data_IF_621311360063
#
_entry.id   IF_621311360063
#
_cell.length_a   1.000
_cell.length_b   1.000
_cell.length_c   1.000
_cell.angle_alpha   90.00
_cell.angle_beta   90.00
_cell.angle_gamma   90.00
#
_symmetry.space_group_name_H-M   'P 1'
#
loop_
_entity.id
_entity.type
_entity.pdbx_description
1 polymer ?
#
# COMPACT_ATOMS: atom_id res chain seq x y z
N UNK A 1 23.20 1.44 1.95
CA UNK A 1 24.00 2.12 2.72
C UNK A 1 22.42 2.61 3.93
N UNK A 2 22.93 2.58 4.54
CA UNK A 2 22.00 3.15 6.20
C UNK A 2 22.69 4.92 6.33
N UNK A 3 21.45 5.50 5.82
CA UNK A 3 21.95 7.03 6.21
C UNK A 3 20.89 7.45 7.14
N UNK A 4 21.49 8.29 8.54
CA UNK A 4 20.80 8.66 9.64
C UNK A 4 20.22 9.73 9.39
N UNK A 5 19.40 10.56 8.20
CA UNK A 5 18.27 11.43 8.25
C UNK A 5 17.43 11.15 8.89
N UNK A 6 16.81 12.11 10.07
CA UNK A 6 16.09 12.24 10.79
C UNK A 6 14.90 13.21 10.60
N UNK A 7 14.95 14.25 9.80
CA UNK A 7 14.59 15.00 9.61
C UNK A 7 14.97 15.98 8.16
N UNK A 8 13.60 15.79 7.47
CA UNK A 8 13.98 16.72 6.25
C UNK A 8 13.01 18.26 6.34
N UNK A 9 13.75 19.47 6.12
CA UNK A 9 13.42 20.67 6.56
C UNK A 9 12.76 21.15 5.58
N UNK A 10 12.08 22.10 5.85
CA UNK A 10 11.86 23.14 4.54
C UNK A 10 12.88 23.63 4.13
N UNK A 11 12.69 24.10 2.41
CA UNK A 11 13.62 24.99 1.63
C UNK A 11 14.40 23.72 0.84
N UNK A 12 14.71 22.32 1.37
CA UNK A 12 15.17 21.45 0.29
C UNK A 12 14.39 20.73 -0.97
N UNK A 13 13.49 21.56 -1.11
CA UNK A 13 12.58 21.15 -1.77
C UNK A 13 12.85 22.09 -3.31
N UNK A 14 13.38 23.55 -2.94
CA UNK A 14 12.98 24.84 -3.89
C UNK A 14 13.91 24.72 -5.36
N UNK A 15 14.21 23.71 -5.40
CA UNK A 15 15.51 23.28 -7.38
C UNK A 15 14.82 22.49 -7.31
N UNK A 16 14.43 20.96 -7.34
CA UNK A 16 14.68 20.19 -8.06
C UNK A 16 13.19 19.70 -8.92
N UNK A 17 12.76 20.60 -9.70
CA UNK A 17 11.48 20.44 -10.58
C UNK A 17 11.94 19.39 -11.79
N UNK A 18 12.57 18.76 -11.92
CA UNK A 18 13.41 17.70 -13.06
C UNK A 18 13.67 16.48 -12.40
N UNK A 19 13.47 16.12 -10.67
CA UNK A 19 13.64 15.32 -10.16
C UNK A 19 12.79 13.78 -10.24
N UNK A 20 13.49 13.08 -10.80
CA UNK A 20 12.36 11.72 -11.55
C UNK A 20 12.09 10.66 -10.34
N UNK A 21 13.20 10.79 -9.43
CA UNK A 21 12.96 9.39 -8.41
C UNK A 21 14.07 9.99 -7.00
N UNK A 22 13.25 9.56 -6.50
CA UNK A 22 13.97 9.95 -4.61
C UNK A 22 14.20 9.11 -3.69
N UNK A 23 15.02 8.85 -3.69
CA UNK A 23 15.39 7.19 -2.56
C UNK A 23 15.52 7.70 -1.51
N UNK A 24 15.01 7.60 -0.54
CA UNK A 24 15.49 7.80 1.22
C UNK A 24 15.48 6.63 1.89
N UNK A 25 15.29 5.26 1.22
CA UNK A 25 15.39 3.86 1.76
C UNK A 25 16.07 3.79 3.42
N UNK A 26 16.16 2.76 4.36
CA UNK A 26 16.64 2.66 5.25
C UNK A 26 17.25 4.33 6.05
N UNK A 27 16.23 4.96 5.85
CA UNK A 27 16.66 6.27 6.77
C UNK A 27 16.22 5.87 8.34
N UNK A 28 16.49 6.71 9.55
CA UNK A 28 15.76 6.97 10.49
C UNK A 28 14.87 8.09 10.59
N UNK A 29 13.73 8.27 9.39
CA UNK A 29 12.94 9.67 9.36
C UNK A 29 12.01 9.57 10.23
N UNK A 30 11.86 10.85 10.82
CA UNK A 30 10.63 10.66 12.07
C UNK A 30 9.73 12.03 11.36
N UNK A 31 10.23 13.44 10.71
CA UNK A 31 9.43 13.98 10.35
C UNK A 31 9.98 14.32 8.66
N UNK A 32 9.32 15.07 7.92
CA UNK A 32 9.60 15.12 6.70
C UNK A 32 8.61 16.66 6.65
N UNK A 33 9.04 17.99 5.78
CA UNK A 33 8.11 18.69 6.32
C UNK A 33 7.33 19.12 5.10
N UNK A 34 5.88 20.18 5.29
CA UNK A 34 4.59 19.75 4.22
C UNK A 34 5.01 20.19 3.61
N UNK A 35 5.85 21.29 3.52
CA UNK A 35 6.04 21.62 1.62
C UNK A 35 7.12 21.24 0.90
N UNK A 36 7.79 20.00 1.57
CA UNK A 36 9.37 19.15 0.50
C UNK A 36 8.42 19.12 -0.85
N UNK A 37 7.77 18.44 -1.03
CA UNK A 37 7.10 17.82 -2.28
C UNK A 37 6.58 18.85 -2.99
N UNK A 38 6.21 20.25 -2.87
CA UNK A 38 5.56 20.71 -3.54
C UNK A 38 5.94 21.29 -4.39
N UNK A 39 7.42 21.29 -5.52
CA UNK A 39 8.25 21.42 -6.12
C UNK A 39 8.56 20.49 -7.43
N UNK A 40 8.09 18.81 -6.71
CA UNK A 40 8.98 17.70 -7.31
C UNK A 40 7.81 17.42 -8.62
N UNK A 41 7.39 17.85 -9.41
CA UNK A 41 6.21 17.71 -10.23
C UNK A 41 6.63 17.04 -10.96
N UNK A 42 8.19 16.58 -11.41
CA UNK A 42 8.17 15.56 -12.44
C UNK A 42 8.58 14.02 -11.56
N UNK A 43 7.98 14.00 -10.11
CA UNK A 43 9.09 12.54 -9.41
C UNK A 43 7.48 11.67 -9.58
N UNK A 44 8.46 10.45 -10.29
CA UNK A 44 8.00 8.97 -10.56
C UNK A 44 8.00 8.51 -9.77
N UNK A 45 9.29 7.89 -8.66
CA UNK A 45 9.50 7.48 -8.11
C UNK A 45 9.90 7.89 -6.57
N UNK A 46 9.18 7.66 -5.39
CA UNK A 46 9.39 8.05 -4.35
C UNK A 46 9.68 6.96 -3.26
N UNK A 47 10.72 6.13 -2.58
CA UNK A 47 11.19 4.93 -1.57
C UNK A 47 11.53 6.24 -0.24
N UNK A 48 10.60 5.76 0.58
CA UNK A 48 10.86 5.95 1.66
C UNK A 48 11.30 4.73 2.80
N UNK A 49 11.25 2.79 2.31
CA UNK A 49 10.86 2.07 3.01
C UNK A 49 12.21 2.23 4.15
N UNK A 50 11.50 1.28 4.93
CA UNK A 50 12.34 1.38 6.54
C UNK A 50 13.10 2.55 6.95
N UNK A 51 11.98 3.73 7.02
CA UNK A 51 11.75 4.77 7.60
C UNK A 51 11.18 4.63 8.90
N UNK A 52 11.66 3.67 10.12
CA UNK A 52 11.02 3.42 10.95
C UNK A 52 10.52 4.70 12.05
N UNK A 53 11.11 5.65 11.81
CA UNK A 53 10.79 6.69 13.00
C UNK A 53 8.92 7.26 12.05
N UNK A 54 8.78 7.69 11.18
CA UNK A 54 8.30 8.38 10.58
C UNK A 54 6.45 8.16 11.18
N UNK A 55 5.56 8.71 11.58
CA UNK A 55 4.21 8.24 12.03
C UNK A 55 3.35 8.83 10.89
N UNK A 56 3.51 10.15 10.12
CA UNK A 56 2.46 10.50 9.25
C UNK A 56 3.44 11.14 8.06
N UNK A 57 2.79 10.91 6.63
CA UNK A 57 3.64 11.73 5.48
C UNK A 57 2.46 12.84 5.06
N UNK A 58 3.56 13.66 4.37
CA UNK A 58 3.03 15.18 4.23
C UNK A 58 2.23 15.16 3.37
N UNK A 59 0.84 16.20 3.52
CA UNK A 59 -0.12 16.14 2.24
C UNK A 59 0.40 16.33 0.90
N UNK A 60 1.58 17.15 1.29
CA UNK A 60 2.06 17.57 -0.44
C UNK A 60 2.38 16.05 -1.41
N UNK A 61 2.85 15.15 -1.11
CA UNK A 61 2.53 13.82 -1.40
C UNK A 61 1.43 13.82 -2.52
N UNK A 62 0.24 14.13 -1.96
CA UNK A 62 -1.08 13.91 -2.55
C UNK A 62 -0.90 14.57 -4.62
N UNK A 63 -0.37 15.58 -4.22
CA UNK A 63 0.04 16.32 -5.32
C UNK A 63 1.33 15.68 -6.82
N UNK A 64 1.67 14.65 -5.68
CA UNK A 64 2.97 14.18 -7.14
C UNK A 64 1.83 13.31 -8.27
N UNK A 65 1.26 14.11 -8.77
CA UNK A 65 0.63 13.46 -10.41
C UNK A 65 1.02 12.67 -11.15
N UNK A 66 2.35 12.48 -10.99
CA UNK A 66 3.09 12.20 -12.05
C UNK A 66 3.68 10.46 -11.34
N UNK A 67 3.76 10.25 -9.97
CA UNK A 67 4.18 9.25 -9.43
C UNK A 67 3.61 8.12 -9.88
N UNK A 68 4.71 6.52 -10.14
CA UNK A 68 3.85 5.33 -10.42
C UNK A 68 5.12 4.68 -9.52
N UNK A 69 5.40 5.00 -8.60
CA UNK A 69 5.60 4.04 -7.48
C UNK A 69 5.98 4.94 -6.01
N UNK A 70 5.28 4.71 -5.37
CA UNK A 70 5.17 4.99 -3.58
C UNK A 70 5.53 3.78 -2.78
N UNK A 71 6.93 3.77 -2.18
CA UNK A 71 7.29 2.63 -1.79
C UNK A 71 7.08 2.96 0.40
N UNK A 72 6.58 2.26 0.87
CA UNK A 72 6.98 2.82 2.62
C UNK A 72 6.71 1.70 2.81
N UNK A 73 7.17 0.09 2.63
CA UNK A 73 7.46 -0.97 3.04
C UNK A 73 8.53 -0.66 4.45
N UNK A 74 8.37 -1.28 5.83
CA UNK A 74 8.75 -1.45 6.74
C UNK A 74 8.99 -0.19 7.32
N UNK A 75 8.19 1.36 7.30
CA UNK A 75 7.71 2.09 7.97
C UNK A 75 6.87 1.86 9.05
N UNK A 76 7.93 1.49 10.22
CA UNK A 76 6.78 0.94 11.10
C UNK A 76 6.26 1.48 12.33
N UNK A 77 6.70 2.55 11.89
CA UNK A 77 5.76 3.67 13.13
C UNK A 77 4.56 4.54 12.15
N UNK A 78 4.49 4.24 11.13
CA UNK A 78 3.32 5.14 10.34
C UNK A 78 2.15 4.61 10.03
N UNK A 79 1.02 5.41 10.66
CA UNK A 79 0.03 5.25 10.80
C UNK A 79 -0.94 6.21 9.97
N UNK A 80 -0.74 6.92 9.30
CA UNK A 80 -1.25 8.11 8.60
C UNK A 80 -0.86 7.87 7.22
N UNK A 81 -1.16 7.99 5.76
CA UNK A 81 -0.72 8.50 4.64
C UNK A 81 -1.79 9.36 4.24
N UNK A 82 -1.33 10.27 3.47
CA UNK A 82 -2.00 11.30 2.95
C UNK A 82 -3.19 11.00 1.58
N UNK A 83 -3.95 11.17 1.10
CA UNK A 83 -4.85 11.43 -0.01
C UNK A 83 -4.20 10.91 -0.93
N UNK A 84 -4.24 9.65 -1.70
CA UNK A 84 -3.64 9.34 -3.27
C UNK A 84 -4.75 9.25 -4.52
N UNK A 85 -6.00 9.86 -3.98
CA UNK A 85 -6.77 9.57 -5.13
C UNK A 85 -6.55 10.42 -6.82
N UNK A 86 -5.41 11.55 -6.35
CA UNK A 86 -4.96 12.62 -7.48
C UNK A 86 -3.76 11.65 -8.38
N UNK A 87 -3.06 10.40 -7.32
CA UNK A 87 -1.69 9.80 -7.98
C UNK A 87 -2.69 8.85 -9.11
N UNK A 88 -3.25 9.01 -10.14
CA UNK A 88 -3.62 8.50 -11.21
C UNK A 88 -2.48 7.67 -12.23
N UNK A 89 -1.42 7.95 -12.36
CA UNK A 89 -0.40 7.36 -12.48
C UNK A 89 0.64 6.23 -12.01
N UNK A 90 0.14 5.76 -10.56
CA UNK A 90 0.59 4.94 -9.34
C UNK A 90 0.35 3.52 -10.12
N UNK A 91 1.18 3.00 -10.09
CA UNK A 91 1.23 1.58 -10.60
C UNK A 91 1.80 0.70 -9.43
N UNK A 92 2.75 1.42 -8.22
CA UNK A 92 3.45 0.45 -7.69
C UNK A 92 3.10 1.12 -5.80
N UNK A 93 2.06 0.50 -5.20
CA UNK A 93 1.81 1.63 -3.92
C UNK A 93 2.60 -0.32 -2.60
N UNK A 94 3.36 0.00 -2.06
CA UNK A 94 4.08 -0.99 -1.08
C UNK A 94 3.82 -0.26 0.14
N UNK A 95 2.59 -0.95 1.22
CA UNK A 95 2.58 -0.51 2.60
C UNK A 95 2.74 -1.16 3.60
N UNK A 96 3.55 -2.66 3.26
CA UNK A 96 3.76 -3.91 4.07
C UNK A 96 4.53 -3.23 5.26
N UNK A 97 4.43 -3.94 6.69
CA UNK A 97 4.79 -3.74 7.72
C UNK A 97 4.41 -2.28 7.90
N UNK A 98 3.61 -1.70 7.97
CA UNK A 98 3.58 -0.36 7.94
C UNK A 98 2.13 -0.58 9.04
N UNK A 99 2.21 0.59 10.17
CA UNK A 99 0.89 0.68 11.08
C UNK A 99 0.00 1.31 10.72
N UNK A 100 -0.24 1.69 9.70
CA UNK A 100 -1.01 1.96 9.34
C UNK A 100 -2.85 1.80 9.89
N UNK A 101 -3.65 2.66 9.82
CA UNK A 101 -4.75 1.84 10.79
C UNK A 101 -6.27 2.36 10.08
N UNK A 102 -6.04 3.05 8.71
CA UNK A 102 -6.78 3.41 7.47
C UNK A 102 -6.36 3.13 6.49
N UNK A 103 -6.88 2.96 5.34
CA UNK A 103 -6.50 2.33 3.95
C UNK A 103 -6.40 3.88 3.76
N UNK A 104 -5.43 4.42 2.67
CA UNK A 104 -5.24 6.06 2.31
C UNK A 104 -6.63 6.68 1.38
N UNK A 105 -7.38 7.69 1.15
CA UNK A 105 -8.52 7.93 1.33
C UNK A 105 -8.03 8.14 -0.79
N UNK A 106 -9.09 7.59 -1.50
CA UNK A 106 -8.83 7.35 -2.71
C UNK A 106 -7.82 6.31 -3.95
N UNK A 107 -7.98 5.66 -2.51
CA UNK A 107 -7.09 4.26 -3.06
C UNK A 107 -7.36 3.48 -4.28
N UNK A 108 -9.37 3.49 -4.34
CA UNK A 108 -10.05 2.61 -4.92
C UNK A 108 -9.97 3.63 -6.14
N UNK A 109 -9.54 5.03 -6.27
CA UNK A 109 -9.19 5.91 -7.44
C UNK A 109 -7.85 5.20 -8.52
N UNK A 110 -7.27 4.66 -7.71
CA UNK A 110 -5.44 4.18 -8.70
C UNK A 110 -6.05 2.96 -9.59
N UNK A 111 -6.33 3.89 -10.79
CA UNK A 111 -7.32 3.03 -11.79
C UNK A 111 -5.71 2.09 -12.46
N UNK A 112 -4.78 2.67 -12.50
CA UNK A 112 -3.39 2.12 -13.18
C UNK A 112 -2.51 1.20 -12.02
N UNK A 113 -3.26 0.93 -10.48
CA UNK A 113 -2.08 0.11 -10.17
C UNK A 113 -2.20 -1.04 -10.26
N UNK A 114 -0.79 -1.79 -10.28
CA UNK A 114 -0.67 -3.25 -10.90
C UNK A 114 -0.12 -3.64 -9.24
N UNK A 115 0.27 -2.93 -8.51
CA UNK A 115 0.68 -3.81 -7.66
C UNK A 115 0.26 -3.07 -5.92
N UNK A 116 -0.27 -3.89 -5.54
CA UNK A 116 -0.81 -3.53 -3.88
C UNK A 116 -0.66 -4.45 -2.99
N UNK A 117 0.59 -3.99 -2.21
CA UNK A 117 1.37 -4.53 -1.18
C UNK A 117 1.03 -4.18 0.73
N UNK A 118 -0.19 -4.62 1.21
CA UNK A 118 -0.51 -4.39 2.60
C UNK A 118 -0.22 -5.60 3.42
N UNK A 119 1.12 -6.93 3.16
CA UNK A 119 1.32 -7.21 4.14
C UNK A 119 1.45 -6.59 5.45
N UNK A 120 1.21 -7.58 6.46
CA UNK A 120 1.49 -7.21 7.60
C UNK A 120 1.14 -5.93 8.43
N UNK A 121 0.04 -5.15 7.83
CA UNK A 121 -0.42 -4.06 8.39
C UNK A 121 -1.66 -4.45 9.21
N UNK A 122 -1.24 -5.11 10.24
CA UNK A 122 -2.05 -5.63 11.05
C UNK A 122 -3.33 -4.71 12.34
N UNK A 123 -2.70 -3.12 12.21
CA UNK A 123 -3.56 -2.33 12.85
C UNK A 123 -4.41 -1.65 12.27
N UNK A 124 -4.70 -2.33 10.73
CA UNK A 124 -5.51 -1.84 9.35
C UNK A 124 -6.73 -1.90 10.28
N UNK A 125 -7.74 -1.19 10.23
CA UNK A 125 -9.43 -1.34 9.94
C UNK A 125 -9.93 -1.79 9.15
N UNK A 126 -11.81 -2.07 9.04
CA UNK A 126 -12.12 -2.50 7.96
C UNK A 126 -11.93 -1.57 6.98
N UNK A 127 -11.73 -2.03 5.38
CA UNK A 127 -11.68 -1.31 4.28
C UNK A 127 -13.19 -1.45 3.67
N UNK A 128 -13.75 -0.45 3.40
CA UNK A 128 -15.06 -0.97 2.76
C UNK A 128 -14.96 -1.81 1.54
N UNK A 129 -15.98 -2.74 1.40
CA UNK A 129 -15.85 -4.29 0.63
C UNK A 129 -15.54 -3.56 -1.21
N UNK A 130 -15.91 -2.17 -1.70
CA UNK A 130 -15.65 -1.85 -2.58
C UNK A 130 -14.57 -1.50 -3.01
N UNK A 131 -13.37 -1.27 -2.13
CA UNK A 131 -12.11 -1.10 -2.40
C UNK A 131 -11.52 -1.55 -3.78
N UNK A 132 -11.46 -2.80 -3.75
CA UNK A 132 -11.01 -3.54 -5.15
C UNK A 132 -11.18 -3.40 -6.49
N UNK A 133 -13.02 -3.32 -6.46
CA UNK A 133 -13.35 -3.34 -7.52
C UNK A 133 -13.59 -2.34 -8.80
N UNK A 134 -12.66 -1.41 -8.17
CA UNK A 134 -12.30 -0.52 -9.42
C UNK A 134 -10.41 -0.83 -9.69
N UNK A 135 -9.73 -1.47 -9.44
CA UNK A 135 -8.47 -2.27 -9.77
C UNK A 135 -8.28 -2.60 -10.25
N UNK A 136 -8.80 -2.43 -11.92
CA UNK A 136 -8.76 -3.57 -13.14
C UNK A 136 -7.60 -3.94 -13.62
N UNK A 137 -6.93 -3.15 -13.26
CA UNK A 137 -5.31 -3.32 -13.73
C UNK A 137 -4.33 -3.84 -12.88
N UNK A 138 -5.03 -4.34 -11.37
CA UNK A 138 -4.01 -5.25 -10.48
C UNK A 138 -3.78 -6.53 -10.45
N UNK A 139 -2.52 -7.12 -10.62
CA UNK A 139 -2.03 -7.65 -11.17
C UNK A 139 -1.76 -8.90 -9.65
N UNK A 140 -0.85 -7.65 -8.92
CA UNK A 140 -0.59 -8.55 -7.36
C UNK A 140 -1.36 -7.66 -6.36
N UNK A 141 -2.09 -8.84 -5.27
CA UNK A 141 -2.62 -8.16 -4.17
C UNK A 141 -1.89 -8.91 -3.37
N UNK A 142 -1.45 -7.98 -1.76
CA UNK A 142 -1.17 -8.73 -1.05
C UNK A 142 -1.76 -8.08 0.09
N UNK A 143 -2.39 -9.44 0.93
CA UNK A 143 -3.06 -8.92 2.10
C UNK A 143 -2.93 -9.99 3.28
N UNK A 144 -1.35 -10.63 3.23
CA UNK A 144 -1.02 -11.63 4.47
C UNK A 144 -0.81 -10.87 5.85
N UNK A 145 -1.11 -11.51 7.00
CA UNK A 145 -1.46 -10.88 7.95
C UNK A 145 -2.02 -9.81 8.28
N UNK A 146 -2.93 -9.31 7.39
CA UNK A 146 -3.75 -8.29 7.67
C UNK A 146 -4.88 -8.71 8.09
N UNK A 147 -6.26 -7.47 8.65
CA UNK A 147 -7.44 -7.94 9.04
C UNK A 147 -8.51 -7.50 8.05
N UNK A 148 -8.37 -7.40 6.77
CA UNK A 148 -8.74 -7.83 5.46
C UNK A 148 -9.47 -9.05 5.39
N UNK A 149 -10.77 -9.14 5.69
CA UNK A 149 -11.57 -10.25 4.75
C UNK A 149 -12.33 -9.95 3.73
N UNK A 150 -12.06 -10.77 2.84
CA UNK A 150 -12.42 -11.29 1.51
C UNK A 150 -14.17 -11.74 2.30
N UNK A 151 -15.20 -11.08 2.06
CA UNK A 151 -16.57 -11.36 2.24
C UNK A 151 -17.77 -11.66 1.21
N UNK A 152 -17.31 -11.20 0.44
CA UNK A 152 -18.17 -11.49 -1.27
C UNK A 152 -17.28 -11.71 -2.43
N UNK A 153 -17.38 -12.68 -3.13
CA UNK A 153 -16.47 -12.76 -4.20
C UNK A 153 -16.73 -11.42 -5.19
N UNK A 154 -18.01 -10.77 -5.23
CA UNK A 154 -18.15 -9.14 -6.14
C UNK A 154 -16.85 -8.41 -5.45
N UNK A 155 -16.28 -8.07 -4.45
CA UNK A 155 -15.90 -7.83 -3.89
C UNK A 155 -14.04 -7.54 -4.62
N UNK A 156 -13.80 -9.01 -5.39
CA UNK A 156 -13.05 -9.46 -6.04
C UNK A 156 -12.87 -9.18 -7.91
N UNK A 157 -14.23 -9.16 -8.09
CA UNK A 157 -14.56 -9.20 -9.72
C UNK A 157 -14.17 -8.72 -10.76
N UNK A 158 -13.98 -7.33 -10.15
CA UNK A 158 -12.96 -5.81 -10.46
C UNK A 158 -11.82 -6.02 -11.35
N UNK A 159 -11.19 -7.02 -9.96
CA UNK A 159 -9.65 -7.43 -10.38
C UNK A 159 -9.35 -8.28 -11.60
N UNK A 160 -9.47 -8.05 -12.75
CA UNK A 160 -9.88 -8.73 -13.80
C UNK A 160 -8.32 -9.24 -14.83
N UNK A 161 -7.33 -8.19 -13.91
CA UNK A 161 -5.70 -8.39 -14.35
C UNK A 161 -5.31 -9.08 -13.42
N UNK A 162 -5.78 -9.42 -12.21
CA UNK A 162 -5.40 -10.07 -11.56
C UNK A 162 -4.61 -11.33 -11.36
N UNK A 163 -2.97 -11.46 -11.32
CA UNK A 163 -2.16 -12.69 -11.56
C UNK A 163 -1.67 -13.77 -10.76
N UNK A 164 -1.75 -12.97 -8.79
CA UNK A 164 -1.25 -13.35 -7.67
C UNK A 164 -1.76 -12.72 -6.93
N UNK A 165 -2.78 -13.80 -6.09
CA UNK A 165 -3.44 -12.76 -4.52
C UNK A 165 -2.74 -13.55 -3.62
N UNK A 166 -2.27 -12.99 -2.18
CA UNK A 166 -2.13 -13.28 -0.70
C UNK A 166 -3.70 -13.17 0.10
N UNK A 167 -4.47 -13.84 0.47
CA UNK A 167 -5.57 -13.46 1.51
C UNK A 167 -5.45 -14.27 2.74
N UNK A 168 -6.11 -14.03 3.93
CA UNK A 168 -6.45 -14.24 4.71
C UNK A 168 -7.85 -14.83 5.17
N UNK A 169 -7.94 -16.07 5.25
CA UNK A 169 -9.61 -16.69 4.84
C UNK A 169 -9.65 -17.10 6.63
N UNK A 170 -10.84 -16.46 7.12
CA UNK A 170 -10.79 -16.52 8.69
C UNK A 170 -12.06 -18.09 8.85
N UNK A 171 -12.81 -18.56 8.03
CA UNK A 171 -13.44 -19.51 7.88
C UNK A 171 -13.71 -19.91 6.57
N UNK A 172 -14.48 -21.32 6.54
CA UNK A 172 -14.75 -22.05 5.47
C UNK A 172 -16.02 -21.25 4.59
N UNK A 173 -16.71 -20.27 4.85
CA UNK A 173 -17.39 -19.29 4.18
C UNK A 173 -16.48 -18.62 3.23
N UNK A 174 -15.11 -17.91 3.96
CA UNK A 174 -14.42 -16.84 3.04
C UNK A 174 -13.60 -17.89 1.95
N UNK A 175 -13.62 -18.97 2.06
CA UNK A 175 -12.90 -20.25 1.41
C UNK A 175 -14.16 -20.51 0.34
N UNK A 176 -15.05 -20.36 0.52
CA UNK A 176 -16.32 -20.70 -0.60
C UNK A 176 -16.17 -19.81 -1.32
N UNK A 177 -15.97 -18.42 -0.99
CA UNK A 177 -16.46 -17.28 -1.59
C UNK A 177 -15.23 -16.94 -2.49
N UNK A 178 -14.00 -16.99 -1.96
CA UNK A 178 -12.74 -17.11 -2.75
C UNK A 178 -12.72 -18.15 -4.20
N UNK A 179 -13.24 -19.65 -3.48
CA UNK A 179 -13.40 -20.57 -4.42
C UNK A 179 -14.59 -20.29 -5.82
N UNK A 180 -15.32 -19.59 -5.73
CA UNK A 180 -16.47 -18.81 -6.38
C UNK A 180 -16.15 -17.84 -7.19
N UNK A 181 -14.72 -17.15 -6.67
CA UNK A 181 -14.19 -16.24 -7.64
C UNK A 181 -13.35 -16.82 -8.44
N UNK A 182 -12.62 -17.83 -8.08
CA UNK A 182 -12.05 -18.46 -9.10
C UNK A 182 -12.78 -18.70 -10.15
N UNK A 183 -13.80 -19.55 -10.14
CA UNK A 183 -14.75 -20.70 -10.59
C UNK A 183 -15.39 -19.29 -12.33
N UNK A 184 -15.68 -18.27 -11.73
CA UNK A 184 -16.01 -17.26 -12.42
C UNK A 184 -14.76 -16.26 -12.85
N UNK A 185 -13.64 -16.88 -12.72
CA UNK A 185 -12.61 -15.77 -14.03
C UNK A 185 -12.48 -16.24 -15.44
N UNK A 186 -12.28 -15.63 -16.22
CA UNK A 186 -11.61 -15.41 -17.38
C UNK A 186 -10.66 -16.15 -17.46
N UNK A 187 -9.46 -15.61 -16.94
CA UNK A 187 -8.16 -15.80 -16.95
C UNK A 187 -7.96 -16.23 -15.03
N UNK A 188 -6.97 -17.72 -15.45
CA UNK A 188 -6.79 -18.05 -13.80
C UNK A 188 -6.11 -17.36 -13.56
N UNK A 189 -5.59 -17.28 -11.62
CA UNK A 189 -4.26 -17.20 -11.62
C UNK A 189 -3.16 -17.46 -11.18
N UNK A 190 -2.38 -16.99 -11.77
CA UNK A 190 -0.78 -17.60 -12.09
C UNK A 190 -0.25 -18.14 -10.47
N UNK A 191 -0.87 -17.56 -9.39
CA UNK A 191 -0.15 -17.99 -7.82
C UNK A 191 -1.85 -17.43 -6.85
N UNK A 192 -1.45 -18.06 -6.34
CA UNK A 192 -2.48 -17.68 -4.98
C UNK A 192 -2.09 -18.40 -3.74
N UNK A 193 -1.84 -17.54 -1.94
CA UNK A 193 -1.62 -18.25 -1.20
C UNK A 193 -2.57 -17.92 -0.10
N UNK A 194 -3.25 -18.99 0.21
CA UNK A 194 -4.58 -18.83 1.28
C UNK A 194 -4.33 -19.47 2.83
N UNK A 195 -3.82 -18.76 3.85
CA UNK A 195 -3.65 -18.47 5.35
C UNK A 195 -5.02 -18.96 5.76
N UNK A 196 -5.28 -19.61 6.47
CA UNK A 196 -6.18 -19.91 7.26
C UNK A 196 -5.95 -20.16 9.02
N UNK A 197 -7.04 -19.88 9.52
CA UNK A 197 -6.93 -19.84 11.39
C UNK A 197 -6.75 -18.80 11.91
N UNK A 198 -7.67 -18.64 13.40
CA UNK A 198 -7.57 -17.73 14.19
C UNK A 198 -5.71 -17.69 14.78
N UNK A 199 -4.54 -17.32 14.31
CA UNK A 199 -3.54 -17.33 14.96
C UNK A 199 -2.70 -16.08 15.56
N UNK A 200 -3.46 -15.97 16.88
CA UNK A 200 -2.91 -14.77 17.32
C UNK A 200 -1.24 -14.72 17.71
N UNK A 201 -1.26 -14.20 16.38
CA UNK A 201 0.12 -13.23 16.10
C UNK A 201 0.70 -12.43 17.99
N UNK A 202 0.38 -12.86 19.03
CA UNK A 202 0.93 -13.17 19.91
C UNK A 202 1.49 -14.30 20.47
N UNK A 203 2.76 -14.17 20.35
CA UNK A 203 3.74 -15.26 21.03
C UNK A 203 4.75 -13.81 21.81
N UNK A 204 4.24 -14.61 22.90
CA UNK A 204 4.98 -14.33 23.99
C UNK A 204 6.48 -14.58 24.21
N UNK A 205 7.36 -13.57 24.62
CA UNK A 205 8.42 -13.94 25.37
C UNK A 205 8.79 -13.53 26.69
N UNK A 206 9.06 -14.57 27.04
CA UNK A 206 9.80 -14.37 28.56
C UNK A 206 10.32 -13.11 29.23
#
# INVERSE_FOLDING_TARGET
MENNIQEIPCGWSCGCPSLSTLILKDNRLQSIAASFFMHMHALQVLDLSGSSGIRVLPNSISDLVKLTALLLAHCTSLTYVPPLGKLRALEELDLSFTRINRLPQGVDMLVNLKNLNMNGTHMLGNIPSRTFTRLSYLQLLRLERTPVQIRAAEELEGLTKLEEIDAYLKDVHSFNVFLKFLQHREVPLGKYILQFGGGSLFEYRS
#
